data_IF_520622373471
#
_entry.id   IF_520622373471
#
_cell.length_a   1.000
_cell.length_b   1.000
_cell.length_c   1.000
_cell.angle_alpha   90.00
_cell.angle_beta   90.00
_cell.angle_gamma   90.00
#
_symmetry.space_group_name_H-M   'P 1'
#
loop_
_entity.id
_entity.type
_entity.pdbx_description
1 polymer ?
#
# COMPACT_ATOMS: atom_id res chain seq x y z
N UNK A 1 -2.70 9.93 0.27
CA UNK A 1 -1.75 10.21 -0.66
C UNK A 1 -2.54 10.57 -1.90
N UNK A 2 -3.13 9.31 -2.43
CA UNK A 2 -3.39 10.03 -4.20
C UNK A 2 -4.71 10.59 -4.39
N UNK A 3 -5.42 10.83 -3.34
CA UNK A 3 -6.75 11.93 -3.43
C UNK A 3 -6.18 13.81 -3.23
N UNK A 4 -5.19 13.90 -2.33
CA UNK A 4 -4.35 14.55 -2.52
C UNK A 4 -3.22 14.98 -3.69
N UNK A 5 -2.81 14.21 -4.05
CA UNK A 5 -1.96 14.56 -5.33
C UNK A 5 -2.82 15.04 -6.46
N UNK A 6 -4.12 14.22 -6.60
CA UNK A 6 -5.32 15.01 -7.66
C UNK A 6 -5.50 16.06 -7.05
N UNK A 7 -5.37 16.63 -6.20
CA UNK A 7 -5.67 18.05 -5.27
C UNK A 7 -4.75 18.80 -5.64
N UNK A 8 -3.57 18.45 -5.64
CA UNK A 8 -2.64 19.38 -5.57
C UNK A 8 -2.46 19.75 -7.58
N UNK A 9 -2.44 18.46 -8.52
CA UNK A 9 -2.38 18.58 -9.74
C UNK A 9 -4.00 19.82 -10.12
N UNK A 10 -4.67 19.63 -9.78
CA UNK A 10 -6.04 20.75 -9.87
C UNK A 10 -5.87 22.15 -9.16
N UNK A 11 -4.56 22.34 -8.66
CA UNK A 11 -4.41 23.88 -7.74
C UNK A 11 -3.49 24.46 -8.76
N UNK A 12 -3.97 26.32 -8.63
CA UNK A 12 -3.02 26.70 -9.30
C UNK A 12 -1.57 27.08 -8.92
N UNK A 13 -0.74 27.80 -10.08
CA UNK A 13 0.72 27.35 -9.62
C UNK A 13 1.19 28.15 -8.02
N UNK A 14 -0.03 29.46 -8.53
CA UNK A 14 0.69 30.58 -7.12
C UNK A 14 0.34 29.66 -6.07
N UNK A 15 0.04 28.61 -5.52
CA UNK A 15 -0.43 28.29 -4.22
C UNK A 15 0.86 27.38 -3.76
N UNK A 16 1.18 27.84 -2.13
CA UNK A 16 2.54 27.51 -1.95
C UNK A 16 2.43 25.90 -1.75
N UNK A 17 1.11 25.20 -1.49
CA UNK A 17 1.70 23.47 -1.55
C UNK A 17 1.72 23.42 -3.38
N UNK A 18 1.24 23.57 -4.06
CA UNK A 18 1.54 23.37 -5.77
C UNK A 18 2.94 23.37 -6.31
N UNK A 19 3.62 25.06 -5.59
CA UNK A 19 4.92 25.01 -5.62
C UNK A 19 5.30 24.37 -4.98
N UNK A 20 5.87 23.58 -3.81
CA UNK A 20 6.12 22.44 -3.11
C UNK A 20 6.09 21.31 -3.52
N UNK A 21 4.55 20.80 -4.26
CA UNK A 21 4.89 19.62 -4.91
C UNK A 21 5.70 19.70 -6.39
N UNK A 22 5.61 20.71 -6.99
CA UNK A 22 6.48 21.18 -8.21
C UNK A 22 7.99 20.96 -7.98
N UNK A 23 8.34 21.67 -6.82
CA UNK A 23 10.00 21.59 -6.10
C UNK A 23 10.34 19.69 -6.06
N UNK A 24 9.28 19.01 -5.33
CA UNK A 24 9.61 17.67 -5.00
C UNK A 24 9.50 16.83 -5.73
N UNK A 25 8.92 17.42 -7.01
CA UNK A 25 8.52 16.48 -8.50
C UNK A 25 9.70 16.75 -8.96
N UNK A 26 10.36 17.46 -9.38
CA UNK A 26 11.30 18.26 -9.69
C UNK A 26 12.73 17.49 -9.24
N UNK A 27 13.06 17.36 -8.14
CA UNK A 27 13.65 16.84 -7.55
C UNK A 27 13.66 15.20 -7.21
N UNK A 28 12.90 14.35 -8.02
CA UNK A 28 12.67 13.34 -8.02
C UNK A 28 13.92 11.99 -8.09
N UNK A 29 14.77 12.48 -8.70
CA UNK A 29 15.92 11.55 -8.66
C UNK A 29 16.70 12.16 -8.05
N UNK A 30 17.03 13.03 -7.02
CA UNK A 30 17.84 13.41 -6.04
C UNK A 30 17.70 12.28 -4.97
N UNK A 31 18.67 11.15 -5.17
CA UNK A 31 18.73 10.35 -3.75
C UNK A 31 19.09 11.37 -2.41
N UNK A 32 19.48 12.29 -1.88
CA UNK A 32 19.67 12.91 -0.91
C UNK A 32 18.94 13.35 -0.48
N UNK A 33 17.69 14.11 -0.91
CA UNK A 33 16.72 14.90 -0.25
C UNK A 33 15.89 13.52 0.65
N UNK A 34 16.04 13.63 1.82
CA UNK A 34 15.81 12.89 2.75
C UNK A 34 13.44 13.40 3.08
N UNK A 35 12.86 12.65 3.04
CA UNK A 35 11.14 12.58 2.98
C UNK A 35 10.74 13.31 1.64
N UNK A 36 11.37 12.81 0.72
CA UNK A 36 10.37 13.31 -0.85
C UNK A 36 9.23 12.10 -0.67
N UNK A 37 7.97 12.64 -0.32
CA UNK A 37 6.84 11.80 -0.38
C UNK A 37 6.42 11.53 -1.77
N UNK A 38 6.82 12.50 -2.84
CA UNK A 38 6.34 12.52 -4.16
C UNK A 38 7.42 11.11 -5.20
N UNK A 39 8.69 11.23 -4.30
CA UNK A 39 9.40 9.82 -4.45
C UNK A 39 8.76 8.10 -3.94
N UNK A 40 8.30 8.21 -2.88
CA UNK A 40 7.37 7.60 -2.26
C UNK A 40 6.09 7.17 -3.12
N UNK A 41 5.50 8.26 -3.59
CA UNK A 41 4.09 7.95 -4.55
C UNK A 41 4.83 7.00 -5.66
N UNK A 42 6.02 7.79 -6.35
CA UNK A 42 6.57 7.40 -7.47
C UNK A 42 6.67 5.27 -7.46
N UNK A 43 7.13 5.04 -6.29
CA UNK A 43 7.55 4.01 -5.73
C UNK A 43 6.25 3.14 -5.92
N UNK A 44 5.25 3.37 -5.34
CA UNK A 44 3.54 3.06 -5.17
C UNK A 44 3.27 2.97 -6.65
N UNK A 45 3.17 4.03 -7.30
CA UNK A 45 2.46 3.84 -8.48
C UNK A 45 3.43 3.21 -9.71
N UNK A 46 5.11 3.37 -9.58
CA UNK A 46 5.54 1.99 -9.96
C UNK A 46 5.03 0.41 -9.96
N UNK A 47 4.98 0.13 -8.18
CA UNK A 47 4.46 -1.13 -7.92
C UNK A 47 3.14 -1.72 -9.18
N UNK A 48 2.31 -0.95 -9.45
CA UNK A 48 1.24 -1.06 -9.76
C UNK A 48 1.32 -0.49 -11.39
N UNK A 49 2.44 -0.55 -12.04
CA UNK A 49 2.23 -0.82 -13.32
C UNK A 49 1.48 0.57 -14.19
N UNK A 50 1.38 1.76 -12.91
CA UNK A 50 0.92 2.88 -13.35
C UNK A 50 1.50 4.12 -13.59
N UNK A 51 3.20 3.89 -14.21
CA UNK A 51 4.02 4.92 -14.27
C UNK A 51 3.72 6.34 -15.55
N UNK A 52 2.96 5.51 -16.19
CA UNK A 52 2.42 6.76 -17.15
C UNK A 52 1.49 7.63 -16.63
N UNK A 53 0.84 7.27 -15.80
CA UNK A 53 -0.26 8.38 -15.18
C UNK A 53 0.75 9.59 -14.28
N UNK A 54 1.95 9.38 -13.43
CA UNK A 54 3.10 10.16 -12.75
C UNK A 54 3.22 10.57 -14.16
N UNK A 55 3.25 10.30 -15.37
CA UNK A 55 4.37 10.83 -16.45
C UNK A 55 3.22 12.20 -16.88
N UNK A 56 1.95 11.60 -17.02
CA UNK A 56 1.01 12.68 -17.86
C UNK A 56 0.41 13.68 -16.93
N UNK A 57 0.67 13.57 -15.79
CA UNK A 57 0.27 14.41 -14.45
C UNK A 57 -1.12 15.28 -14.60
N UNK A 58 -2.08 14.56 -15.15
CA UNK A 58 -3.08 14.69 -15.39
C UNK A 58 -4.20 14.18 -14.60
N UNK A 59 -4.62 15.61 -13.98
CA UNK A 59 -5.26 15.23 -12.48
C UNK A 59 -6.47 14.78 -13.64
N UNK A 60 -7.50 14.86 -14.14
CA UNK A 60 -8.72 14.32 -14.88
C UNK A 60 -8.05 12.63 -15.24
N UNK A 61 -6.86 12.18 -15.75
CA UNK A 61 -6.84 10.85 -16.23
C UNK A 61 -6.65 10.08 -14.69
N UNK A 62 -6.33 10.22 -13.81
CA UNK A 62 -5.33 9.81 -12.95
C UNK A 62 -6.81 9.66 -11.66
N UNK A 63 -7.67 11.10 -11.67
CA UNK A 63 -9.20 10.83 -11.05
C UNK A 63 -9.83 9.50 -11.56
N UNK A 64 -9.98 9.52 -13.23
CA UNK A 64 -10.69 8.20 -13.61
C UNK A 64 -10.17 6.69 -13.62
N UNK A 65 -8.67 6.78 -13.35
CA UNK A 65 -8.16 5.44 -13.26
C UNK A 65 -7.90 5.46 -11.56
N UNK A 66 -8.15 6.18 -10.53
CA UNK A 66 -7.92 6.04 -9.12
C UNK A 66 -7.94 4.40 -8.58
N UNK A 67 -9.74 4.05 -8.65
CA UNK A 67 -10.03 2.88 -8.18
C UNK A 67 -9.29 2.04 -8.64
N UNK A 68 -8.58 1.88 -9.96
CA UNK A 68 -7.85 0.82 -10.46
C UNK A 68 -6.70 0.86 -9.55
N UNK A 69 -5.87 1.98 -10.06
CA UNK A 69 -4.77 2.29 -9.17
C UNK A 69 -5.17 1.45 -7.41
N UNK A 70 -6.27 1.86 -7.05
CA UNK A 70 -5.85 1.28 -5.36
C UNK A 70 -6.33 -0.04 -5.58
N UNK A 71 -7.29 -0.79 -6.49
CA UNK A 71 -7.14 -1.89 -6.60
C UNK A 71 -6.39 -3.18 -7.08
N UNK A 72 -5.65 -2.42 -7.90
CA UNK A 72 -4.17 -3.01 -8.68
C UNK A 72 -2.98 -2.95 -7.16
N UNK A 73 -3.21 -2.28 -6.17
CA UNK A 73 -2.41 -2.08 -4.99
C UNK A 73 -2.63 -3.04 -4.34
N UNK A 74 -4.11 -2.96 -3.64
CA UNK A 74 -4.48 -4.01 -2.63
C UNK A 74 -4.26 -5.70 -3.06
N UNK A 75 -4.04 -5.88 -4.68
CA UNK A 75 -3.71 -6.91 -5.45
C UNK A 75 -2.52 -7.35 -5.28
N UNK A 76 -1.59 -6.49 -5.24
CA UNK A 76 -0.28 -6.37 -5.81
C UNK A 76 0.03 -6.72 -4.03
N UNK A 77 -0.52 -6.02 -3.05
CA UNK A 77 -0.40 -6.58 -1.80
C UNK A 77 -0.32 -7.94 -1.78
N UNK A 78 -2.09 -8.23 -1.70
CA UNK A 78 -2.15 -9.47 -1.64
C UNK A 78 -1.65 -10.76 -2.22
N UNK A 79 -1.08 -10.42 -3.34
CA UNK A 79 0.18 -11.62 -4.17
C UNK A 79 0.84 -11.88 -3.39
N UNK A 80 1.65 -10.31 -2.59
CA UNK A 80 3.20 -10.54 -2.22
C UNK A 80 2.88 -11.55 -0.91
N UNK A 81 1.84 -10.91 -0.06
CA UNK A 81 1.50 -11.99 1.12
C UNK A 81 1.48 -13.73 0.91
N UNK A 82 0.47 -13.99 -0.07
CA UNK A 82 0.43 -15.19 -0.75
C UNK A 82 2.11 -16.04 -0.87
N UNK A 83 2.60 -15.26 -1.59
CA UNK A 83 3.98 -15.12 -2.04
C UNK A 83 4.96 -15.87 -1.07
N UNK A 84 4.70 -14.95 0.14
CA UNK A 84 5.81 -15.13 1.17
C UNK A 84 5.06 -16.04 1.88
N UNK A 85 3.55 -16.24 2.19
CA UNK A 85 2.94 -17.52 2.74
C UNK A 85 3.65 -19.17 1.88
N UNK A 86 3.50 -19.08 0.81
CA UNK A 86 3.84 -20.20 0.18
C UNK A 86 5.48 -20.72 0.14
N UNK A 87 6.19 -19.51 -0.15
CA UNK A 87 7.70 -19.53 0.01
C UNK A 87 8.44 -18.93 1.39
N UNK A 88 7.55 -19.33 2.69
CA UNK A 88 7.98 -19.65 3.63
C UNK A 88 8.92 -20.59 3.99
N UNK A 89 10.50 -20.60 4.49
CA UNK A 89 11.09 -21.25 5.07
C UNK A 89 11.48 -21.38 6.39
N UNK A 90 10.78 -20.18 7.11
CA UNK A 90 10.66 -20.44 8.89
C UNK A 90 9.63 -21.14 9.46
N UNK A 91 8.68 -21.84 8.96
CA UNK A 91 7.61 -22.66 9.60
C UNK A 91 6.69 -22.86 8.47
N UNK A 92 6.29 -24.12 8.53
CA UNK A 92 5.53 -25.21 7.70
C UNK A 92 4.30 -25.04 8.35
N UNK A 93 3.85 -24.40 9.09
CA UNK A 93 2.12 -24.57 9.89
C UNK A 93 1.99 -22.82 9.53
N UNK A 94 2.83 -22.26 8.99
CA UNK A 94 2.50 -20.85 8.31
C UNK A 94 0.96 -20.83 7.03
N UNK A 95 1.78 -21.79 6.25
CA UNK A 95 1.03 -22.01 5.37
C UNK A 95 -0.48 -22.59 5.48
N UNK A 96 -1.00 -23.08 6.38
CA UNK A 96 -2.13 -23.75 7.22
C UNK A 96 -3.03 -22.82 7.60
N UNK A 97 -2.48 -21.72 7.85
CA UNK A 97 -3.34 -20.76 9.00
C UNK A 97 -3.43 -19.44 8.09
N UNK A 98 -3.40 -19.11 7.03
CA UNK A 98 -3.79 -18.28 6.38
C UNK A 98 -4.55 -18.93 4.93
N UNK A 99 -5.59 -19.20 4.96
CA UNK A 99 -6.65 -19.57 4.00
C UNK A 99 -6.65 -18.24 2.73
N UNK A 100 -5.86 -17.82 2.25
CA UNK A 100 -5.48 -17.11 1.02
C UNK A 100 -6.37 -16.12 1.15
N UNK A 101 -6.43 -14.92 2.46
CA UNK A 101 -7.04 -13.50 2.51
C UNK A 101 -8.79 -13.77 2.12
N UNK A 102 -9.76 -14.91 2.21
CA UNK A 102 -10.86 -15.17 2.29
C UNK A 102 -11.94 -14.80 2.97
N UNK A 103 -10.96 -15.88 4.07
CA UNK A 103 -11.84 -16.08 5.87
C UNK A 103 -11.18 -15.15 6.92
N UNK A 104 -10.02 -14.50 6.76
CA UNK A 104 -9.18 -13.94 8.42
C UNK A 104 -10.42 -13.22 8.99
N UNK A 105 -11.40 -13.79 9.63
CA UNK A 105 -12.00 -12.40 10.37
C UNK A 105 -10.99 -11.44 11.53
N UNK A 106 -10.12 -11.73 12.13
CA UNK A 106 -9.04 -11.03 12.68
C UNK A 106 -8.59 -9.78 11.88
N UNK A 107 -7.64 -10.19 10.71
CA UNK A 107 -7.43 -9.01 10.38
C UNK A 107 -8.18 -8.11 9.66
N UNK A 108 -9.79 -8.21 9.45
CA UNK A 108 -10.79 -7.60 9.25
C UNK A 108 -10.98 -6.30 10.73
N UNK A 109 -10.45 -6.45 11.58
CA UNK A 109 -10.76 -6.21 13.07
C UNK A 109 -10.27 -4.66 12.78
N UNK A 110 -11.29 -3.29 12.85
CA UNK A 110 -10.63 -2.86 13.53
C UNK A 110 -10.07 -2.03 14.43
N UNK A 111 -9.07 -2.30 15.10
CA UNK A 111 -7.45 -2.42 15.91
C UNK A 111 -6.55 -1.91 15.79
N UNK A 112 -5.61 -1.22 16.95
CA UNK A 112 -4.20 -0.88 16.50
C UNK A 112 -3.92 -2.15 15.93
N UNK A 113 -2.53 -1.94 15.23
CA UNK A 113 -1.89 -2.87 14.37
C UNK A 113 -0.98 -3.79 15.22
N UNK A 114 -0.47 -3.40 16.31
CA UNK A 114 -0.12 -4.30 17.47
C UNK A 114 -0.60 -5.54 18.22
N UNK A 115 -2.19 -4.93 18.50
CA UNK A 115 -2.99 -5.75 18.90
C UNK A 115 -3.45 -6.89 17.60
N UNK A 116 -3.31 -6.66 16.37
CA UNK A 116 -3.42 -7.28 15.19
C UNK A 116 -2.17 -8.86 15.20
N UNK A 117 -1.11 -8.11 15.39
CA UNK A 117 0.08 -8.89 15.13
C UNK A 117 0.53 -9.55 16.46
N UNK A 118 0.09 -9.25 17.54
CA UNK A 118 -0.07 -10.45 18.43
C UNK A 118 -0.48 -11.41 18.07
N UNK A 119 -2.57 -11.20 17.76
CA UNK A 119 -3.39 -12.31 17.77
C UNK A 119 -2.66 -13.44 16.43
N UNK A 120 -2.30 -12.47 15.50
CA UNK A 120 -1.22 -13.43 14.46
C UNK A 120 -0.37 -14.17 14.88
N UNK A 121 0.05 -13.84 15.75
CA UNK A 121 1.33 -14.29 16.64
C UNK A 121 1.11 -15.86 17.14
N UNK A 122 -0.03 -15.16 17.92
CA UNK A 122 -0.68 -16.47 18.93
C UNK A 122 -1.08 -17.89 18.00
N UNK A 123 -1.85 -17.40 16.88
CA UNK A 123 -2.08 -17.91 16.13
C UNK A 123 -1.31 -19.15 15.32
N UNK A 124 -0.14 -18.31 15.33
CA UNK A 124 1.05 -19.21 14.79
C UNK A 124 1.40 -19.69 15.77
N UNK A 125 1.83 -19.71 17.05
CA UNK A 125 2.05 -20.05 18.38
C UNK A 125 1.51 -21.60 18.60
N UNK A 126 -0.08 -21.59 17.97
CA UNK A 126 -0.91 -22.55 19.04
C UNK A 126 -0.94 -23.76 18.19
N UNK A 127 -1.06 -23.73 16.61
CA UNK A 127 -0.44 -24.86 15.85
C UNK A 127 -2.07 -25.63 15.81
N UNK A 128 -3.31 -24.39 16.31
CA UNK A 128 -4.63 -24.44 16.28
C UNK A 128 -5.63 -23.31 16.11
N UNK A 129 -5.87 -23.11 15.56
CA UNK A 129 -7.15 -21.96 15.55
C UNK A 129 -7.75 -21.67 16.63
N UNK A 130 -7.29 -20.61 17.40
CA UNK A 130 -7.50 -20.00 18.67
C UNK A 130 -9.15 -19.28 18.61
N UNK A 131 -10.06 -20.47 19.16
CA UNK A 131 -11.11 -20.06 19.37
C UNK A 131 -11.75 -18.86 20.35
N UNK A 132 -10.95 -18.09 20.58
CA UNK A 132 -11.18 -17.40 21.47
C UNK A 132 -11.60 -15.81 20.77
N UNK A 133 -11.99 -15.40 19.60
CA UNK A 133 -12.30 -14.36 18.73
C UNK A 133 -13.83 -14.47 17.90
N UNK A 134 -14.71 -15.63 18.85
CA UNK A 134 -15.78 -15.62 18.08
C UNK A 134 -16.73 -14.43 19.03
#
# INVERSE_FOLDING_TARGET
MLKWWISLLKMPSDRLPKAYYDRLFNLLDNYELPFNWVADLRLYIYKVGAVNLLLSQNAIEIEKQLNNIVTSFQNNLISKDIDKVLNSNFNNYYGFLCPFCLDNHYLNLNIHINKLRIVAKLRVASKKIPKALL
#
